data_IF_204272302458
#
_entry.id   IF_204272302458
#
_cell.length_a   1.000
_cell.length_b   1.000
_cell.length_c   1.000
_cell.angle_alpha   90.00
_cell.angle_beta   90.00
_cell.angle_gamma   90.00
#
_symmetry.space_group_name_H-M   'P 1'
#
loop_
_entity.id
_entity.type
_entity.pdbx_description
1 polymer ?
#
# COMPACT_ATOMS: atom_id res chain seq x y z
N UNK A 1 -9.31 -10.66 8.54
CA UNK A 1 -9.64 -8.94 8.83
C UNK A 1 -9.23 -8.38 7.79
N UNK A 2 -10.20 -7.40 7.90
CA UNK A 2 -10.34 -6.47 7.08
C UNK A 2 -10.16 -4.59 7.58
N UNK A 3 -9.13 -4.17 7.16
CA UNK A 3 -9.10 -2.94 7.68
C UNK A 3 -8.83 -1.79 6.79
N UNK A 4 -9.51 -0.71 6.83
CA UNK A 4 -10.43 0.37 5.93
C UNK A 4 -9.71 1.48 6.18
N UNK A 5 -8.36 1.87 6.09
CA UNK A 5 -7.58 3.45 5.91
C UNK A 5 -7.56 3.70 7.56
N UNK A 6 -7.15 2.70 8.71
CA UNK A 6 -7.14 2.41 9.87
C UNK A 6 -6.30 3.51 10.36
N UNK A 7 -5.38 4.28 9.62
CA UNK A 7 -4.43 4.99 10.07
C UNK A 7 -4.56 6.72 9.31
N UNK A 8 -5.47 6.90 8.23
CA UNK A 8 -5.80 7.73 7.56
C UNK A 8 -5.79 9.36 8.45
N UNK A 9 -6.15 9.38 9.73
CA UNK A 9 -6.49 10.33 10.52
C UNK A 9 -5.44 10.72 11.77
N UNK A 10 -4.26 9.98 11.45
CA UNK A 10 -3.20 9.86 12.22
C UNK A 10 -1.97 10.55 11.32
N UNK A 11 -1.22 11.76 12.27
CA UNK A 11 -0.33 12.14 12.25
C UNK A 11 0.78 11.50 11.53
N UNK A 12 1.83 12.00 10.78
CA UNK A 12 2.76 10.82 10.26
C UNK A 12 3.38 9.97 11.22
N UNK A 13 4.47 10.52 12.31
CA UNK A 13 4.40 10.07 13.12
C UNK A 13 4.11 9.19 14.14
N UNK A 14 2.38 9.61 14.34
CA UNK A 14 2.02 8.73 15.21
C UNK A 14 1.10 7.47 14.17
N UNK A 15 1.37 7.30 13.19
CA UNK A 15 0.70 6.98 12.04
C UNK A 15 2.20 5.64 11.84
N UNK A 16 3.60 5.95 11.75
CA UNK A 16 4.35 4.78 11.60
C UNK A 16 4.71 4.29 12.87
N UNK A 17 4.29 4.24 13.72
CA UNK A 17 4.18 4.43 15.16
C UNK A 17 3.22 2.64 15.06
N UNK A 18 1.99 3.35 14.80
CA UNK A 18 0.92 2.24 15.05
C UNK A 18 0.96 1.05 13.79
N UNK A 19 1.62 1.73 12.96
CA UNK A 19 1.91 0.76 11.44
C UNK A 19 2.98 -0.34 12.22
N UNK A 20 4.12 0.18 12.78
CA UNK A 20 5.44 -0.88 13.17
C UNK A 20 4.54 -1.63 14.30
N UNK A 21 3.48 -1.33 15.41
CA UNK A 21 2.67 -2.16 16.15
C UNK A 21 2.14 -2.87 15.58
N UNK A 22 1.36 -2.67 14.41
CA UNK A 22 0.31 -3.41 13.32
C UNK A 22 1.46 -4.95 12.85
N UNK A 23 2.61 -4.34 12.53
CA UNK A 23 3.32 -5.66 12.15
C UNK A 23 4.19 -6.49 12.94
N UNK A 24 3.79 -6.12 14.43
CA UNK A 24 4.67 -6.61 15.56
C UNK A 24 3.43 -7.91 16.09
N UNK A 25 2.21 -7.47 15.91
CA UNK A 25 0.95 -7.96 16.08
C UNK A 25 0.90 -9.12 15.09
N UNK A 26 0.84 -8.73 13.67
CA UNK A 26 0.76 -9.69 12.78
C UNK A 26 1.69 -11.18 12.83
N UNK A 27 2.96 -10.45 12.96
CA UNK A 27 3.85 -11.58 13.13
C UNK A 27 4.26 -12.60 14.39
N UNK A 28 3.09 -12.05 15.27
CA UNK A 28 2.85 -12.81 16.52
C UNK A 28 1.67 -13.63 16.23
N UNK A 29 0.86 -13.38 15.31
CA UNK A 29 -0.35 -14.08 14.69
C UNK A 29 -1.02 -13.73 13.17
N UNK A 30 -0.27 -14.56 12.04
CA UNK A 30 -0.06 -14.17 10.89
C UNK A 30 -1.87 -14.98 10.34
N UNK A 31 -2.63 -13.97 10.63
CA UNK A 31 -3.85 -14.36 9.73
C UNK A 31 -3.77 -12.90 8.55
N UNK A 32 -4.60 -13.42 7.66
CA UNK A 32 -4.78 -12.61 6.54
C UNK A 32 -5.87 -11.31 6.55
N UNK A 33 -4.88 -10.56 6.26
CA UNK A 33 -5.71 -9.12 6.43
C UNK A 33 -5.58 -8.51 4.72
N UNK A 34 -6.86 -7.95 5.26
CA UNK A 34 -7.18 -7.12 3.45
C UNK A 34 -7.13 -5.95 4.18
N UNK A 35 -5.78 -4.78 3.44
CA UNK A 35 -6.17 -3.33 4.61
C UNK A 35 -6.04 -2.91 2.76
N UNK A 36 -7.40 -1.59 3.19
CA UNK A 36 -7.58 -0.73 2.00
C UNK A 36 -6.71 0.61 2.52
N UNK A 37 -5.68 1.32 1.56
CA UNK A 37 -5.39 2.66 1.73
C UNK A 37 -4.99 3.19 0.43
N UNK A 38 -5.32 4.84 0.40
CA UNK A 38 -4.65 5.72 -0.73
C UNK A 38 -3.07 5.26 -0.60
N UNK A 39 -2.63 5.40 0.36
CA UNK A 39 -1.02 5.88 1.07
C UNK A 39 -0.55 4.28 0.56
N UNK A 40 0.51 4.57 -0.91
CA UNK A 40 1.45 3.79 -1.65
C UNK A 40 2.38 3.51 -0.60
N UNK A 41 3.04 4.19 0.16
CA UNK A 41 3.98 4.04 0.84
C UNK A 41 3.37 3.06 2.12
N UNK A 42 2.67 3.25 2.87
CA UNK A 42 2.09 2.31 3.87
C UNK A 42 1.82 1.12 2.92
N UNK A 43 0.78 1.06 1.81
CA UNK A 43 0.62 -0.07 1.09
C UNK A 43 2.10 -1.40 0.88
N UNK A 44 3.46 -0.24 0.69
CA UNK A 44 4.29 -1.39 0.39
C UNK A 44 4.79 -1.67 1.23
N UNK A 45 4.98 -0.98 2.47
CA UNK A 45 5.41 -1.27 4.11
C UNK A 45 4.58 -2.60 4.60
N UNK A 46 3.46 -2.40 4.61
CA UNK A 46 2.80 -3.29 5.38
C UNK A 46 2.26 -5.11 4.62
N UNK A 47 2.23 -4.77 3.40
CA UNK A 47 1.93 -5.66 2.71
C UNK A 47 2.61 -6.60 1.95
N UNK A 48 2.56 -7.99 1.82
CA UNK A 48 3.23 -8.77 1.20
C UNK A 48 2.55 -8.90 -0.30
N UNK A 49 1.22 -8.22 -1.10
CA UNK A 49 0.49 -8.13 -2.37
C UNK A 49 0.45 -6.64 -1.75
N UNK A 50 0.23 -6.04 -3.13
CA UNK A 50 -0.61 -4.64 -3.69
C UNK A 50 -1.63 -5.06 -4.57
N UNK A 51 -2.55 -4.62 -4.45
CA UNK A 51 -3.39 -4.40 -5.94
C UNK A 51 -3.80 -3.39 -5.95
N UNK A 52 -4.05 -3.04 -7.18
CA UNK A 52 -4.49 -1.85 -7.81
C UNK A 52 -5.79 -1.93 -8.10
N UNK A 53 -6.46 -1.32 -8.03
CA UNK A 53 -7.46 -0.48 -8.37
C UNK A 53 -8.06 0.41 -9.20
N UNK A 54 -8.95 0.15 -9.98
CA UNK A 54 -9.39 1.00 -11.24
C UNK A 54 -10.38 2.32 -10.28
N UNK A 55 -9.95 3.34 -10.82
CA UNK A 55 -10.82 4.05 -10.08
C UNK A 55 -12.16 4.39 -10.88
N UNK A 56 -13.69 4.80 -9.86
CA UNK A 56 -14.52 5.24 -10.56
C UNK A 56 -15.72 4.15 -9.34
N UNK A 57 -17.17 4.08 -10.34
CA UNK A 57 -17.72 3.74 -9.58
C UNK A 57 -18.04 2.28 -9.88
N UNK A 58 -17.23 1.53 -10.83
CA UNK A 58 -17.30 -0.41 -11.03
C UNK A 58 -15.81 -0.26 -11.00
N UNK A 59 -14.84 0.24 -9.37
CA UNK A 59 -13.50 -0.41 -9.12
C UNK A 59 -13.45 -1.53 -9.23
N UNK A 60 -12.32 -2.65 -10.40
CA UNK A 60 -11.86 -3.82 -10.17
C UNK A 60 -10.46 -3.81 -10.41
N UNK A 61 -9.97 -4.89 -9.99
CA UNK A 61 -8.90 -5.22 -9.61
C UNK A 61 -7.70 -4.35 -11.78
N UNK A 62 -6.74 -4.07 -11.27
CA UNK A 62 -6.21 -4.28 -12.55
C UNK A 62 -4.51 -4.33 -12.58
N UNK A 63 -3.98 -4.61 -11.56
CA UNK A 63 -3.22 -5.18 -11.40
C UNK A 63 -2.50 -5.83 -9.91
N UNK A 64 -1.81 -6.87 -9.86
CA UNK A 64 -0.92 -7.51 -9.22
C UNK A 64 0.33 -7.08 -8.79
N UNK A 65 1.19 -6.60 -7.86
CA UNK A 65 2.37 -6.85 -7.24
C UNK A 65 2.59 -7.43 -6.30
N UNK A 66 3.49 -7.66 -6.38
CA UNK A 66 4.29 -8.95 -4.93
C UNK A 66 5.42 -8.21 -4.49
N UNK A 67 5.20 -7.86 -3.27
CA UNK A 67 6.36 -7.27 -2.46
C UNK A 67 7.34 -7.91 -1.90
N UNK A 68 8.46 -8.43 -2.71
CA UNK A 68 9.23 -8.93 -2.06
C UNK A 68 10.61 -8.34 -1.47
N UNK A 69 10.22 -7.92 -0.05
CA UNK A 69 10.99 -7.38 0.82
C UNK A 69 10.79 -8.37 2.13
N UNK A 70 11.87 -8.85 2.68
CA UNK A 70 11.82 -9.42 4.07
C UNK A 70 11.30 -9.11 5.09
N UNK A 71 10.63 -9.84 5.70
CA UNK A 71 10.26 -9.63 7.22
C UNK A 71 11.47 -10.30 8.12
N UNK A 72 11.48 -9.58 9.35
CA UNK A 72 10.06 -8.30 9.84
C UNK A 72 10.89 -7.42 8.83
N UNK A 73 10.20 -6.29 9.02
CA UNK A 73 10.18 -4.73 8.58
C UNK A 73 9.54 -3.70 9.61
N UNK A 74 10.48 -2.51 9.48
CA UNK A 74 10.37 -1.44 10.28
C UNK A 74 10.07 -0.30 9.15
N UNK A 75 8.87 0.15 9.40
CA UNK A 75 8.22 1.39 8.70
C UNK A 75 9.25 2.50 8.50
N UNK A 76 10.09 2.57 9.49
CA UNK A 76 10.80 4.24 9.43
C UNK A 76 11.72 3.81 8.54
N UNK A 77 12.50 2.49 8.66
CA UNK A 77 13.87 2.45 7.92
C UNK A 77 13.58 1.41 6.32
N UNK A 78 12.54 0.88 5.99
CA UNK A 78 12.23 0.56 4.96
C UNK A 78 12.04 1.32 3.61
N UNK A 79 11.40 2.53 4.11
CA UNK A 79 11.87 3.82 3.55
C UNK A 79 13.12 4.12 2.65
N UNK A 80 13.63 3.82 3.13
CA UNK A 80 15.44 4.09 2.81
C UNK A 80 16.01 2.90 1.82
N UNK A 81 15.23 1.71 2.00
CA UNK A 81 16.30 0.89 0.76
C UNK A 81 15.81 1.01 -0.06
N UNK A 82 16.87 0.46 -1.13
CA UNK A 82 16.33 0.54 -2.65
C UNK A 82 15.62 -0.05 -3.13
N UNK A 83 15.21 -1.62 -2.52
CA UNK A 83 14.01 -2.44 -2.92
C UNK A 83 12.52 -1.80 -2.76
N UNK A 84 12.47 -0.88 -1.60
CA UNK A 84 11.17 -0.16 -1.06
C UNK A 84 11.10 1.08 -2.42
N UNK A 85 12.15 1.67 -2.73
CA UNK A 85 12.27 2.85 -3.87
C UNK A 85 12.01 2.21 -5.29
N UNK A 86 12.15 0.83 -5.76
CA UNK A 86 12.31 0.40 -6.65
C UNK A 86 10.62 0.13 -6.91
N UNK A 87 9.97 -0.95 -5.80
CA UNK A 87 8.61 -0.75 -5.83
C UNK A 87 7.92 -0.17 -6.08
N UNK A 88 7.86 1.00 -5.36
CA UNK A 88 7.29 2.21 -5.32
C UNK A 88 7.72 2.84 -6.68
N UNK A 89 8.47 2.98 -7.27
CA UNK A 89 8.34 3.38 -8.78
C UNK A 89 7.77 2.84 -9.58
N UNK A 90 7.80 1.48 -9.72
CA UNK A 90 7.04 0.35 -10.32
C UNK A 90 5.53 0.65 -10.22
N UNK A 91 4.98 0.61 -9.40
CA UNK A 91 3.84 0.58 -9.02
C UNK A 91 3.09 2.28 -9.21
N UNK A 92 4.08 3.33 -8.77
CA UNK A 92 3.55 4.71 -9.29
C UNK A 92 3.59 4.36 -10.56
N UNK A 93 4.25 4.27 -11.49
CA UNK A 93 3.83 4.39 -13.02
C UNK A 93 2.90 3.89 -13.26
N UNK A 94 2.51 2.86 -13.09
CA UNK A 94 1.25 1.86 -12.94
C UNK A 94 0.04 3.02 -12.67
N UNK A 95 -0.11 3.13 -11.67
CA UNK A 95 -1.31 4.12 -11.07
C UNK A 95 -1.08 5.32 -11.62
N UNK A 96 -0.28 6.17 -11.72
CA UNK A 96 0.17 7.53 -13.06
C UNK A 96 -0.85 7.15 -14.19
N UNK A 97 -0.50 5.57 -15.08
CA UNK A 97 -1.31 5.58 -15.91
C UNK A 97 -2.51 5.60 -15.74
N UNK A 98 -2.86 5.11 -14.76
CA UNK A 98 -4.73 4.83 -14.37
C UNK A 98 -5.08 5.75 -13.93
N UNK A 99 -4.64 6.72 -13.74
CA UNK A 99 -5.48 8.26 -12.90
C UNK A 99 -5.31 8.98 -14.77
N UNK A 100 -4.43 9.06 -15.04
CA UNK A 100 -4.44 9.40 -16.50
C UNK A 100 -5.80 8.97 -17.48
N UNK A 101 -5.84 7.50 -17.09
CA UNK A 101 -7.24 6.95 -17.96
C UNK A 101 -8.43 7.30 -17.32
N UNK A 102 -8.17 7.15 -16.01
CA UNK A 102 -9.91 8.06 -15.99
C UNK A 102 -9.78 9.44 -15.87
N UNK A 103 -9.13 10.31 -16.15
CA UNK A 103 -9.27 11.52 -16.54
C UNK A 103 -9.46 12.12 -17.76
N UNK A 104 -9.11 10.88 -18.63
CA UNK A 104 -9.31 11.16 -20.03
C UNK A 104 -11.11 10.90 -20.34
N UNK A 105 -11.22 9.22 -19.57
CA UNK A 105 -12.96 9.13 -19.59
C UNK A 105 -13.93 10.32 -19.17
N UNK A 106 -13.21 10.79 -17.75
CA UNK A 106 -14.09 11.79 -17.34
C UNK A 106 -14.51 12.86 -18.20
N UNK A 107 -13.46 13.24 -19.18
CA UNK A 107 -13.90 14.51 -19.95
C UNK A 107 -14.09 14.20 -21.10
N UNK A 108 -14.30 13.12 -21.79
CA UNK A 108 -14.39 12.50 -22.60
C UNK A 108 -16.06 12.50 -23.34
#
# INVERSE_FOLDING_TARGET
>A
LLMDEPFSALDVQTRNLMENQLLDIWTSDKKTVLFVTHDLEEAIALSDRVILMQAGPRSKPVKEFVIDINRPRDVFEIRLTDDFISIYREIWNALRVEVQQSHREAVA
#
